data_IF_465445631786
#
_entry.id   IF_465445631786
#
_cell.length_a   1.000
_cell.length_b   1.000
_cell.length_c   1.000
_cell.angle_alpha   90.00
_cell.angle_beta   90.00
_cell.angle_gamma   90.00
#
_symmetry.space_group_name_H-M   'P 1'
#
loop_
_entity.id
_entity.type
_entity.pdbx_description
1 polymer ?
#
# COMPACT_ATOMS: atom_id res chain seq x y z
N UNK A 1 6.40 -19.14 -21.59
CA UNK A 1 6.58 -17.63 -21.91
C UNK A 1 6.88 -16.91 -20.83
N UNK A 2 7.26 -15.59 -20.23
CA UNK A 2 7.17 -14.63 -19.38
C UNK A 2 5.89 -14.02 -20.01
N UNK A 3 4.47 -14.05 -18.85
CA UNK A 3 3.57 -12.70 -19.18
C UNK A 3 4.65 -11.65 -19.50
N UNK A 4 3.42 -10.95 -20.71
CA UNK A 4 3.88 -9.46 -21.08
C UNK A 4 3.35 -8.44 -19.78
N UNK A 5 3.87 -7.55 -19.73
CA UNK A 5 3.22 -7.05 -18.69
C UNK A 5 1.65 -5.48 -19.08
N UNK A 6 0.95 -5.88 -20.45
CA UNK A 6 -0.34 -5.57 -20.19
C UNK A 6 -0.80 -6.75 -19.69
N UNK A 7 -0.80 -7.93 -19.63
CA UNK A 7 -1.82 -8.60 -18.90
C UNK A 7 -1.69 -8.74 -17.70
N UNK A 8 -0.53 -8.36 -16.47
CA UNK A 8 -0.52 -8.30 -15.18
C UNK A 8 -1.59 -7.06 -14.70
N UNK A 9 -1.52 -5.57 -15.53
CA UNK A 9 -2.29 -4.65 -15.41
C UNK A 9 -3.61 -5.14 -15.78
N UNK A 10 -4.06 -6.16 -16.99
CA UNK A 10 -5.63 -6.28 -16.80
C UNK A 10 -6.21 -7.04 -15.90
N UNK A 11 -5.10 -8.26 -15.20
CA UNK A 11 -5.54 -8.74 -14.23
C UNK A 11 -5.71 -7.67 -13.00
N UNK A 12 -5.18 -6.94 -12.23
CA UNK A 12 -4.82 -6.00 -11.42
C UNK A 12 -6.12 -5.18 -11.62
N UNK A 13 -6.17 -4.39 -12.91
CA UNK A 13 -7.68 -3.56 -12.76
C UNK A 13 -9.44 -4.81 -12.96
N UNK A 14 -9.35 -5.49 -12.76
CA UNK A 14 -10.66 -6.75 -12.16
C UNK A 14 -10.64 -6.31 -10.75
N UNK A 15 -9.50 -6.20 -10.17
CA UNK A 15 -10.48 -5.87 -8.56
C UNK A 15 -11.08 -4.15 -8.32
N UNK A 16 -10.58 -2.83 -9.25
CA UNK A 16 -11.31 -1.81 -9.17
C UNK A 16 -12.65 -2.09 -9.63
N UNK A 17 -12.87 -2.70 -10.74
CA UNK A 17 -13.87 -3.39 -11.62
C UNK A 17 -15.08 -4.42 -10.34
N UNK A 18 -14.72 -4.87 -10.02
CA UNK A 18 -15.15 -5.98 -9.32
C UNK A 18 -15.52 -5.06 -7.66
N UNK A 19 -15.04 -4.55 -7.11
CA UNK A 19 -15.27 -3.01 -6.60
C UNK A 19 -16.19 -2.34 -6.81
N UNK A 20 -16.62 -1.97 -7.45
CA UNK A 20 -17.41 -0.74 -8.43
C UNK A 20 -18.50 -1.80 -8.35
N UNK A 21 -18.64 -2.55 -9.30
CA UNK A 21 -19.68 -3.92 -9.33
C UNK A 21 -20.44 -4.11 -8.44
N UNK A 22 -19.65 -4.20 -6.90
CA UNK A 22 -20.31 -4.47 -5.73
C UNK A 22 -20.62 -5.97 -5.93
N UNK A 23 -19.34 -6.98 -6.96
CA UNK A 23 -19.51 -8.07 -7.09
C UNK A 23 -18.44 -8.68 -5.99
N UNK A 24 -19.39 -8.79 -4.83
CA UNK A 24 -17.91 -10.18 -4.21
C UNK A 24 -17.32 -11.86 -4.62
N UNK A 25 -18.27 -12.04 -5.43
CA UNK A 25 -17.72 -13.24 -5.82
C UNK A 25 -17.15 -13.33 -6.65
N UNK A 26 -17.00 -12.24 -7.60
CA UNK A 26 -15.78 -12.00 -8.95
C UNK A 26 -14.97 -11.36 -7.95
N UNK A 27 -14.65 -10.33 -6.73
CA UNK A 27 -13.24 -9.75 -6.25
C UNK A 27 -12.97 -10.82 -5.22
N UNK A 28 -13.62 -11.87 -4.68
CA UNK A 28 -12.97 -12.84 -4.28
C UNK A 28 -12.48 -13.47 -5.29
N UNK A 29 -12.80 -14.21 -5.94
CA UNK A 29 -12.16 -14.77 -7.24
C UNK A 29 -10.96 -14.93 -7.80
N UNK A 30 -10.97 -13.28 -7.46
CA UNK A 30 -9.30 -12.73 -8.02
C UNK A 30 -8.09 -13.47 -7.40
N UNK A 31 -8.37 -13.69 -6.24
CA UNK A 31 -7.03 -14.21 -5.27
C UNK A 31 -7.03 -16.09 -5.48
N UNK A 32 -6.16 -16.59 -5.35
CA UNK A 32 -5.37 -17.24 -5.45
C UNK A 32 -6.81 -18.24 -3.79
N UNK A 33 -6.69 -18.95 -3.60
CA UNK A 33 -7.22 -19.90 -2.30
C UNK A 33 -6.46 -19.69 -1.25
N UNK A 34 -4.93 -19.77 -1.15
CA UNK A 34 -4.28 -19.23 -0.09
C UNK A 34 -4.07 -17.39 0.04
N UNK A 35 -4.47 -16.77 -1.36
CA UNK A 35 -4.15 -15.63 -1.00
C UNK A 35 -4.56 -14.59 0.20
N UNK A 36 -4.35 -13.34 0.04
CA UNK A 36 -3.87 -12.46 1.47
C UNK A 36 -4.00 -11.19 1.38
N UNK A 37 -5.01 -10.50 1.93
CA UNK A 37 -5.27 -9.02 1.51
C UNK A 37 -5.01 -8.61 2.93
N UNK A 38 -4.08 -7.21 2.70
CA UNK A 38 -3.52 -6.16 4.26
C UNK A 38 -3.48 -5.20 4.09
N UNK A 39 -5.05 -4.94 4.44
CA UNK A 39 -5.33 -3.44 4.41
C UNK A 39 -6.13 -2.42 5.69
N UNK A 40 -5.24 -1.52 6.22
CA UNK A 40 -3.71 -0.97 5.86
C UNK A 40 -3.08 -1.98 6.44
N UNK A 41 -1.85 -2.43 5.91
CA UNK A 41 -0.16 -2.85 6.06
C UNK A 41 -0.19 -1.86 7.10
N UNK A 42 0.35 -3.29 7.97
CA UNK A 42 0.51 -3.44 9.97
C UNK A 42 -0.55 -3.87 10.64
N UNK A 43 -2.52 -4.11 9.74
CA UNK A 43 -2.76 -4.75 10.04
C UNK A 43 -3.17 -5.77 10.67
N UNK A 44 -4.05 -6.90 10.86
CA UNK A 44 -4.07 -8.65 10.65
C UNK A 44 -4.40 -8.68 8.98
N UNK A 45 -3.59 -9.12 8.26
CA UNK A 45 -4.12 -9.75 7.13
C UNK A 45 -5.88 -10.50 7.56
N UNK A 46 -6.23 -10.93 6.58
CA UNK A 46 -6.98 -11.55 5.69
C UNK A 46 -6.81 -12.54 4.84
N UNK A 47 -6.42 -13.94 5.33
CA UNK A 47 -6.35 -14.69 4.52
C UNK A 47 -7.27 -16.12 4.23
N UNK A 48 -6.77 -16.52 2.86
CA UNK A 48 -8.09 -17.29 2.24
C UNK A 48 -9.47 -16.66 1.62
N UNK A 49 -10.06 -17.02 0.53
CA UNK A 49 -11.19 -16.62 0.28
C UNK A 49 -12.19 -16.51 1.12
N UNK A 50 -12.37 -17.13 2.33
CA UNK A 50 -13.60 -17.18 3.77
C UNK A 50 -13.24 -15.97 4.59
N UNK A 51 -11.63 -15.60 4.72
CA UNK A 51 -11.46 -14.41 5.30
C UNK A 51 -11.99 -12.99 4.58
N UNK A 52 -10.85 -13.19 2.94
CA UNK A 52 -11.46 -11.81 1.84
C UNK A 52 -12.98 -11.48 1.84
N UNK A 53 -13.16 -12.70 1.88
CA UNK A 53 -15.30 -12.75 1.56
C UNK A 53 -15.69 -11.60 2.60
N UNK A 54 -14.99 -11.84 3.77
CA UNK A 54 -15.55 -10.99 5.12
C UNK A 54 -14.80 -9.61 5.08
N UNK A 55 -13.53 -9.51 4.35
CA UNK A 55 -13.02 -8.70 4.56
C UNK A 55 -13.86 -7.14 3.02
N UNK A 56 -14.39 -8.22 2.28
CA UNK A 56 -15.07 -7.55 0.86
C UNK A 56 -16.41 -6.82 2.04
N UNK A 57 -17.08 -7.89 2.48
CA UNK A 57 -18.54 -7.50 3.46
C UNK A 57 -18.35 -6.32 3.99
N UNK A 58 -17.30 -6.23 4.84
CA UNK A 58 -16.55 -5.11 5.69
C UNK A 58 -16.55 -3.70 4.99
N UNK A 59 -15.29 -3.45 4.07
CA UNK A 59 -14.84 -2.68 3.81
C UNK A 59 -14.99 -2.37 1.94
N UNK A 60 -15.51 -3.04 1.45
CA UNK A 60 -15.70 -2.70 0.00
C UNK A 60 -17.08 -2.96 -0.56
N UNK A 61 -17.77 -4.00 -0.36
CA UNK A 61 -18.97 -4.47 -0.33
C UNK A 61 -19.96 -2.83 -0.04
N UNK A 62 -20.39 -2.27 1.02
CA UNK A 62 -21.41 -1.33 1.30
C UNK A 62 -20.88 -0.20 0.75
N UNK A 63 -19.46 0.37 -0.05
CA UNK A 63 -19.06 1.45 -0.35
C UNK A 63 -18.84 1.78 -1.77
N UNK A 64 -19.28 2.71 -2.24
CA UNK A 64 -18.93 3.05 -3.42
C UNK A 64 -17.39 3.86 -3.43
N UNK A 65 -16.40 3.29 -4.12
CA UNK A 65 -14.73 3.70 -3.96
C UNK A 65 -14.64 3.52 -5.88
N UNK A 66 -14.36 4.94 -6.12
CA UNK A 66 -13.26 6.07 -6.56
C UNK A 66 -12.06 5.47 -6.41
N UNK A 67 -11.33 4.78 -8.26
CA UNK A 67 -9.31 5.09 -8.09
C UNK A 67 -9.33 6.32 -8.59
N UNK A 68 -8.57 7.36 -8.29
CA UNK A 68 -7.77 7.80 -8.91
C UNK A 68 -6.62 7.79 -9.16
N UNK A 69 -6.19 7.12 -10.34
CA UNK A 69 -4.92 6.53 -10.31
C UNK A 69 -3.75 7.68 -11.03
N UNK A 70 -2.49 7.75 -10.37
CA UNK A 70 -1.70 8.28 -11.29
C UNK A 70 -0.46 7.89 -11.56
N UNK A 71 0.09 6.48 -10.87
CA UNK A 71 0.88 5.76 -11.34
C UNK A 71 0.95 4.29 -11.46
N UNK A 72 1.35 3.74 -12.53
CA UNK A 72 1.14 1.92 -12.45
C UNK A 72 2.28 1.31 -13.01
N UNK A 73 3.08 0.63 -12.06
CA UNK A 73 4.78 -0.06 -12.21
C UNK A 73 3.94 -0.82 -12.00
N UNK A 74 4.56 -2.20 -13.32
CA UNK A 74 5.14 -3.63 -13.20
C UNK A 74 6.50 -4.04 -13.31
N UNK A 75 6.54 -4.90 -12.14
CA UNK A 75 7.95 -5.74 -11.80
C UNK A 75 8.24 -7.13 -11.72
N UNK A 76 8.48 -7.66 -12.83
CA UNK A 76 8.13 -9.10 -12.46
C UNK A 76 6.76 -9.13 -12.45
N UNK A 77 5.90 -10.41 -11.23
CA UNK A 77 4.84 -10.38 -10.78
C UNK A 77 4.16 -9.74 -9.89
N UNK A 78 4.91 -8.33 -10.18
CA UNK A 78 4.37 -7.23 -8.67
C UNK A 78 3.91 -6.25 -9.63
N UNK A 79 2.38 -5.80 -9.37
CA UNK A 79 1.85 -4.28 -9.64
C UNK A 79 2.01 -3.50 -8.48
N UNK A 80 2.07 -2.44 -8.80
CA UNK A 80 2.10 -1.28 -7.19
C UNK A 80 1.40 -0.13 -8.36
N UNK A 81 0.66 0.69 -7.34
CA UNK A 81 -0.40 2.01 -8.48
C UNK A 81 -0.22 2.44 -7.27
N UNK A 82 0.30 3.91 -7.54
CA UNK A 82 0.09 4.73 -7.14
C UNK A 82 -0.86 5.49 -7.17
N UNK A 83 -1.80 5.99 -6.22
CA UNK A 83 -3.33 6.24 -6.30
C UNK A 83 -3.64 7.01 -5.05
N UNK A 84 -5.02 8.22 -5.54
CA UNK A 84 -5.88 8.00 -4.44
C UNK A 84 -7.47 7.56 -4.12
N UNK A 85 -7.78 6.84 -3.01
CA UNK A 85 -9.26 6.07 -3.20
C UNK A 85 -9.87 7.49 -2.69
N UNK A 86 -11.00 7.60 -3.47
CA UNK A 86 -12.03 8.52 -3.37
C UNK A 86 -13.42 7.64 -2.34
N UNK A 87 -13.52 7.66 -1.37
CA UNK A 87 -14.39 6.38 -0.54
C UNK A 87 -15.94 7.05 -0.53
N UNK A 88 -17.24 6.96 -1.27
CA UNK A 88 -18.10 7.18 -0.31
C UNK A 88 -18.43 6.93 0.72
N UNK A 89 -18.88 7.04 1.85
CA UNK A 89 -19.14 6.94 3.04
C UNK A 89 -21.11 7.44 3.90
N UNK A 90 -21.42 7.76 2.39
CA UNK A 90 -23.19 7.94 2.50
C UNK A 90 -22.91 9.24 2.03
N UNK A 91 -24.32 10.28 2.08
CA UNK A 91 -24.43 11.19 1.37
C UNK A 91 -24.01 12.40 1.50
N UNK A 92 -23.45 12.44 2.97
CA UNK A 92 -22.98 13.72 3.27
C UNK A 92 -21.85 14.05 3.29
N UNK A 93 -20.62 12.72 3.29
CA UNK A 93 -19.20 12.36 3.57
C UNK A 93 -18.68 11.54 2.60
N UNK A 94 -17.68 12.45 1.84
CA UNK A 94 -16.56 11.70 0.76
C UNK A 94 -15.13 11.63 1.32
N UNK A 95 -14.97 10.93 1.81
CA UNK A 95 -13.31 10.54 2.44
C UNK A 95 -12.10 10.32 0.67
N UNK A 96 -11.00 11.59 0.79
CA UNK A 96 -10.05 10.97 0.00
C UNK A 96 -8.65 10.20 0.78
N UNK A 97 -8.61 9.33 0.47
CA UNK A 97 -7.64 8.51 1.17
C UNK A 97 -6.17 8.17 -0.08
N UNK A 98 -4.96 9.01 0.01
CA UNK A 98 -3.96 8.91 -0.37
C UNK A 98 -3.58 7.26 -0.41
N UNK A 99 -3.23 7.09 -1.35
CA UNK A 99 -3.02 5.19 -0.68
C UNK A 99 -1.80 4.89 -2.07
N UNK A 100 -0.60 3.87 -1.69
CA UNK A 100 -0.21 2.63 -2.22
C UNK A 100 -0.78 1.46 -2.41
N UNK A 101 -1.33 0.95 -3.39
CA UNK A 101 -1.54 -0.30 -3.29
C UNK A 101 -0.97 -1.68 -4.35
N UNK A 102 -0.46 -2.63 -3.75
CA UNK A 102 0.24 -3.46 -4.00
C UNK A 102 -0.12 -4.98 -4.51
N UNK A 103 0.09 -5.56 -5.23
CA UNK A 103 -0.41 -6.65 -5.65
C UNK A 103 0.74 -7.62 -6.12
N UNK A 104 0.80 -8.62 -5.38
CA UNK A 104 1.61 -9.90 -5.69
C UNK A 104 1.29 -10.78 -6.32
N UNK A 105 1.32 -10.99 -8.31
CA UNK A 105 0.49 -12.02 -9.01
C UNK A 105 1.18 -13.33 -8.87
N UNK A 106 0.37 -14.38 -8.97
CA UNK A 106 0.72 -15.74 -9.47
C UNK A 106 -0.12 -16.41 -9.60
N UNK A 107 0.48 -17.25 -11.03
CA UNK A 107 -0.21 -18.16 -12.16
C UNK A 107 -0.38 -19.26 -11.01
N UNK A 108 -2.15 -19.56 -11.07
CA UNK A 108 -2.85 -20.65 -10.27
C UNK A 108 -4.17 -21.53 -11.48
N UNK A 109 -3.60 -22.54 -11.48
CA UNK A 109 -4.13 -23.26 -12.67
C UNK A 109 -4.12 -22.90 -13.94
N UNK A 110 -3.12 -22.09 -14.44
CA UNK A 110 -2.80 -21.24 -15.94
C UNK A 110 -3.44 -19.98 -15.63
N UNK A 111 -3.99 -19.61 -14.64
CA UNK A 111 -4.64 -18.42 -14.87
C UNK A 111 -3.90 -17.42 -13.36
N UNK A 112 -3.66 -15.80 -14.49
CA UNK A 112 -3.09 -15.09 -13.27
C UNK A 112 -4.04 -14.50 -12.17
N UNK A 113 -3.43 -14.83 -10.69
CA UNK A 113 -4.36 -14.23 -9.62
C UNK A 113 -3.65 -13.80 -9.25
N UNK A 114 -4.34 -13.19 -7.58
CA UNK A 114 -3.49 -12.26 -6.75
C UNK A 114 -3.42 -13.26 -5.53
N UNK A 115 -2.01 -13.08 -5.41
CA UNK A 115 -1.33 -14.19 -4.28
C UNK A 115 -1.43 -13.02 -3.18
N UNK A 116 -1.21 -11.64 -3.28
CA UNK A 116 -1.13 -10.68 -1.89
C UNK A 116 -2.30 -9.56 -2.69
N UNK A 117 -2.73 -8.56 -2.05
CA UNK A 117 -2.70 -7.22 -1.95
C UNK A 117 -2.63 -6.60 -0.81
N UNK A 118 -1.68 -5.69 -0.88
CA UNK A 118 -1.17 -4.51 0.53
C UNK A 118 -1.99 -3.53 0.34
N UNK A 119 -2.63 -2.67 1.26
CA UNK A 119 -2.95 -1.15 0.93
C UNK A 119 -1.89 -0.65 1.78
N UNK A 120 -1.36 0.54 1.33
CA UNK A 120 -0.61 1.72 1.99
C UNK A 120 -0.98 2.95 2.22
N UNK A 121 -1.84 2.92 3.85
CA UNK A 121 -2.60 4.05 3.87
C UNK A 121 -2.83 4.29 5.29
N UNK A 122 -2.95 5.79 5.99
CA UNK A 122 -2.80 6.00 7.30
C UNK A 122 -4.18 5.75 7.66
N UNK A 123 -4.22 4.89 8.55
CA UNK A 123 -5.81 4.69 9.31
C UNK A 123 -5.53 6.04 10.30
N UNK A 124 -4.74 6.65 11.23
CA UNK A 124 -5.12 7.65 12.16
C UNK A 124 -5.46 9.05 10.88
N UNK A 125 -5.03 9.31 10.00
CA UNK A 125 -5.09 10.62 8.88
C UNK A 125 -6.68 10.05 8.60
N UNK A 126 -6.79 9.23 8.05
CA UNK A 126 -8.54 8.65 7.95
C UNK A 126 -9.33 8.86 9.18
N UNK A 127 -9.07 8.43 10.18
CA UNK A 127 -9.71 8.84 11.26
C UNK A 127 -9.95 10.74 11.51
N UNK A 128 -8.67 10.71 11.46
CA UNK A 128 -9.08 12.97 11.16
C UNK A 128 -10.06 13.13 10.30
N UNK A 129 -10.21 12.42 9.52
CA UNK A 129 -11.69 13.20 8.24
C UNK A 129 -13.04 12.87 9.14
N UNK A 130 -12.64 12.19 9.27
CA UNK A 130 -14.27 11.55 10.17
C UNK A 130 -14.50 12.70 11.40
N UNK A 131 -13.24 12.94 11.94
CA UNK A 131 -13.64 13.46 13.32
C UNK A 131 -14.31 15.24 12.69
N UNK A 132 -13.02 15.62 11.48
CA UNK A 132 -13.25 16.71 10.90
C UNK A 132 -14.85 17.17 10.19
N UNK A 133 -15.17 16.28 10.03
CA UNK A 133 -16.71 16.12 9.29
C UNK A 133 -17.94 16.28 10.56
N UNK A 134 -17.27 16.08 12.13
CA UNK A 134 -17.89 16.10 12.64
C UNK A 134 -19.27 15.22 13.09
N UNK A 135 -20.53 15.90 13.45
CA UNK A 135 -21.79 15.01 13.86
C UNK A 135 -22.16 14.37 12.58
N UNK A 136 -21.74 15.02 10.92
CA UNK A 136 -22.15 14.43 9.88
C UNK A 136 -21.14 12.95 9.44
N UNK A 137 -20.59 12.69 10.38
CA UNK A 137 -19.75 11.52 10.11
C UNK A 137 -20.07 10.62 10.89
N UNK A 138 -21.32 10.60 12.04
CA UNK A 138 -21.97 9.92 13.11
C UNK A 138 -22.37 8.76 12.53
N UNK A 139 -22.87 8.19 11.72
CA UNK A 139 -23.72 7.32 11.09
C UNK A 139 -23.06 6.44 10.03
N UNK A 140 -21.82 7.23 9.30
CA UNK A 140 -20.63 6.38 9.05
C UNK A 140 -20.31 5.70 9.84
N UNK A 141 -19.94 6.52 10.94
CA UNK A 141 -18.47 5.60 11.46
C UNK A 141 -19.24 4.50 12.46
N UNK A 142 -20.62 4.52 12.69
CA UNK A 142 -21.33 3.62 13.56
C UNK A 142 -21.60 2.50 12.66
N UNK A 143 -21.69 2.71 11.10
CA UNK A 143 -22.10 1.82 10.27
C UNK A 143 -20.64 0.99 9.97
N UNK A 144 -19.50 1.85 10.49
CA UNK A 144 -17.92 1.09 9.65
C UNK A 144 -17.85 0.16 11.02
N UNK A 145 -18.00 0.56 12.45
CA UNK A 145 -17.95 0.42 13.24
C UNK A 145 -19.15 -1.32 13.69
N UNK A 146 -20.14 -1.52 13.00
CA UNK A 146 -21.45 -1.92 13.08
C UNK A 146 -20.85 -3.52 12.27
N UNK A 147 -20.05 -2.79 11.13
CA UNK A 147 -19.79 -3.72 9.45
C UNK A 147 -18.38 -4.52 10.02
N UNK A 148 -17.44 -3.83 11.18
CA UNK A 148 -16.54 -4.48 12.00
C UNK A 148 -16.96 -5.41 12.61
N UNK A 149 -17.66 -5.31 13.81
CA UNK A 149 -18.14 -5.97 14.45
C UNK A 149 -18.53 -7.44 14.20
N UNK A 150 -19.69 -7.08 12.75
CA UNK A 150 -20.63 -8.10 12.36
C UNK A 150 -19.84 -8.81 11.49
N UNK A 151 -19.04 -8.42 10.71
CA UNK A 151 -17.76 -9.44 9.82
C UNK A 151 -16.83 -10.36 10.40
N UNK A 152 -15.91 -9.11 11.11
CA UNK A 152 -14.65 -9.26 11.60
C UNK A 152 -14.50 -9.82 12.85
N UNK A 153 -15.89 -9.52 13.79
CA UNK A 153 -15.46 -10.25 15.01
C UNK A 153 -14.73 -9.07 15.57
N UNK A 154 -14.61 -9.60 16.81
CA UNK A 154 -13.90 -8.43 18.21
C UNK A 154 -12.19 -9.10 17.58
N UNK A 155 -12.18 -9.98 17.60
CA UNK A 155 -10.79 -10.32 17.07
C UNK A 155 -9.91 -9.69 15.91
N UNK A 156 -11.10 -9.44 15.09
CA UNK A 156 -10.56 -8.97 13.36
C UNK A 156 -10.80 -7.61 13.38
N UNK A 157 -12.18 -6.78 14.40
CA UNK A 157 -11.46 -5.56 14.72
C UNK A 157 -10.21 -4.97 16.00
N UNK A 158 -10.01 -5.70 16.49
CA UNK A 158 -9.20 -5.50 17.16
C UNK A 158 -7.80 -5.86 16.34
N UNK A 159 -7.48 -6.18 15.46
CA UNK A 159 -6.90 -6.78 14.37
C UNK A 159 -6.14 -5.53 13.03
N UNK A 160 -7.75 -4.87 12.76
CA UNK A 160 -7.77 -3.65 11.96
C UNK A 160 -7.15 -2.12 12.73
N UNK A 161 -7.25 -2.42 14.35
CA UNK A 161 -6.81 -1.03 14.83
C UNK A 161 -5.62 -1.61 15.46
N UNK A 162 -4.50 -2.83 14.47
CA UNK A 162 -3.21 -2.59 14.76
C UNK A 162 -2.93 -1.48 13.88
N UNK A 163 -3.43 -1.46 12.65
CA UNK A 163 -3.30 -0.58 11.77
C UNK A 163 -2.55 0.85 12.40
N UNK A 164 -3.16 1.40 13.33
CA UNK A 164 -2.76 2.63 13.99
C UNK A 164 -1.12 2.63 14.22
N UNK A 165 -0.52 1.45 14.92
CA UNK A 165 0.41 1.02 14.92
C UNK A 165 1.59 1.15 13.49
N UNK A 166 2.32 2.14 13.69
CA UNK A 166 2.78 2.75 11.74
C UNK A 166 4.26 3.31 12.00
N UNK A 167 4.99 3.80 11.15
CA UNK A 167 6.37 4.39 11.32
C UNK A 167 5.93 5.96 11.48
N UNK A 168 5.82 6.60 12.16
CA UNK A 168 5.37 7.60 12.84
C UNK A 168 6.49 8.98 12.22
N UNK A 169 6.57 10.40 12.47
CA UNK A 169 6.87 11.74 12.06
C UNK A 169 8.25 11.48 11.90
N UNK A 170 8.94 10.80 13.35
CA UNK A 170 10.62 10.68 13.27
C UNK A 170 11.12 9.35 12.27
N UNK A 171 10.69 8.38 11.79
CA UNK A 171 11.01 7.82 10.88
C UNK A 171 10.85 8.25 9.65
N UNK A 172 9.62 9.15 9.54
CA UNK A 172 9.56 9.93 7.69
C UNK A 172 10.48 10.96 7.93
N UNK A 173 10.99 11.58 9.07
CA UNK A 173 11.93 12.66 8.52
C UNK A 173 13.48 12.08 8.53
N UNK A 174 13.74 10.59 9.33
CA UNK A 174 14.89 9.70 9.29
C UNK A 174 15.01 9.46 7.20
N UNK A 175 13.32 8.77 7.07
CA UNK A 175 13.37 8.74 5.40
C UNK A 175 13.70 10.51 4.33
N UNK A 176 13.39 10.91 4.56
CA UNK A 176 13.55 12.34 3.99
C UNK A 176 14.86 12.55 3.85
N UNK A 177 15.45 12.98 5.02
CA UNK A 177 16.88 12.82 4.65
C UNK A 177 17.64 11.92 4.41
N UNK A 178 17.32 10.86 4.62
CA UNK A 178 17.89 9.45 3.73
C UNK A 178 17.88 10.13 1.83
N UNK A 179 16.60 10.39 1.69
CA UNK A 179 15.69 10.67 0.31
C UNK A 179 17.04 11.82 -0.36
N UNK A 180 17.07 13.12 0.63
CA UNK A 180 17.64 14.24 0.35
C UNK A 180 19.20 13.78 -0.21
N UNK A 181 19.49 12.56 0.66
CA UNK A 181 20.85 12.78 1.15
C UNK A 181 21.24 11.76 -0.46
N UNK A 182 20.40 10.99 -1.38
CA UNK A 182 20.07 10.06 -2.07
C UNK A 182 20.21 10.99 -3.71
N UNK A 183 19.29 12.34 -3.79
CA UNK A 183 19.19 12.69 -4.34
C UNK A 183 20.21 13.70 -4.47
N UNK A 184 20.98 13.94 -3.88
CA UNK A 184 21.92 15.21 -3.93
C UNK A 184 23.65 14.48 -3.89
N UNK A 185 23.30 12.85 -4.58
CA UNK A 185 24.84 11.85 -4.69
C UNK A 185 25.14 12.22 -3.09
N UNK A 186 24.63 12.36 -1.86
CA UNK A 186 25.50 12.13 -0.89
C UNK A 186 25.59 10.83 0.32
N UNK A 187 26.19 9.99 -0.81
CA UNK A 187 26.94 8.62 -0.23
C UNK A 187 26.88 8.35 1.61
N UNK A 188 27.73 9.44 2.10
CA UNK A 188 27.97 8.93 3.73
C UNK A 188 27.37 9.12 4.40
N UNK A 189 25.76 10.51 4.28
CA UNK A 189 24.83 10.75 4.87
C UNK A 189 23.70 9.71 4.31
N UNK A 190 23.44 9.22 3.30
CA UNK A 190 22.65 8.30 3.03
C UNK A 190 23.03 7.12 3.45
N UNK A 191 24.44 6.46 3.51
CA UNK A 191 24.93 5.21 3.85
C UNK A 191 24.41 4.93 5.53
N UNK A 192 24.58 6.26 6.58
CA UNK A 192 24.24 6.57 7.81
C UNK A 192 22.63 5.67 8.03
N UNK A 193 22.00 5.95 7.23
CA UNK A 193 20.71 6.14 7.39
C UNK A 193 20.19 4.02 7.16
N UNK A 194 21.12 3.60 6.89
CA UNK A 194 20.98 2.63 6.29
C UNK A 194 21.46 1.10 7.62
N UNK A 195 20.93 0.30 8.07
CA UNK A 195 21.54 -1.00 8.77
C UNK A 195 22.29 -1.57 7.97
N UNK A 196 22.08 -1.59 6.89
CA UNK A 196 23.62 -2.89 6.32
C UNK A 196 23.45 -2.30 4.66
N UNK A 197 24.54 -2.74 4.59
CA UNK A 197 25.13 -2.12 3.25
C UNK A 197 24.12 -2.79 2.03
N UNK A 198 23.64 -3.88 2.14
CA UNK A 198 22.57 -4.70 1.36
C UNK A 198 21.81 -4.43 1.56
N UNK A 199 21.45 -3.84 2.40
CA UNK A 199 19.67 -3.18 2.39
C UNK A 199 19.00 -3.19 1.33
N UNK A 200 19.65 -2.28 -0.34
CA UNK A 200 19.15 -1.98 -1.00
C UNK A 200 18.85 -3.48 -2.18
N UNK A 201 17.18 -2.79 -2.66
CA UNK A 201 16.90 -3.85 -4.10
C UNK A 201 15.92 -2.96 -4.69
N UNK A 202 16.36 -3.09 -5.93
CA UNK A 202 15.15 -2.84 -7.12
C UNK A 202 14.47 -3.65 -7.29
N UNK A 203 13.07 -3.56 -7.20
CA UNK A 203 11.68 -4.68 -7.10
C UNK A 203 12.30 -5.09 -5.47
N UNK A 204 12.07 -6.73 -5.32
CA UNK A 204 12.06 -7.11 -4.54
C UNK A 204 13.24 -8.06 -3.97
N UNK A 205 14.25 -8.54 -5.32
CA UNK A 205 14.66 -9.39 -5.41
C UNK A 205 16.29 -8.74 -5.68
N UNK A 206 16.48 -7.68 -6.93
CA UNK A 206 17.38 -7.49 -7.73
C UNK A 206 18.34 -6.51 -6.61
N UNK A 207 19.65 -7.41 -6.01
CA UNK A 207 20.27 -6.92 -5.08
C UNK A 207 21.18 -5.47 -5.52
N UNK A 208 20.70 -4.54 -5.14
CA UNK A 208 21.38 -3.05 -5.75
C UNK A 208 22.30 -2.18 -4.58
N UNK A 209 23.59 -1.72 -5.57
CA UNK A 209 24.64 -0.74 -4.38
C UNK A 209 23.80 0.29 -4.07
N UNK A 210 24.00 1.34 -2.73
CA UNK A 210 23.89 2.74 -2.46
C UNK A 210 24.19 3.30 -4.17
N UNK A 211 25.30 3.12 -4.61
CA UNK A 211 25.73 4.05 -5.90
C UNK A 211 24.69 3.56 -7.05
N UNK A 212 24.24 2.47 -6.93
CA UNK A 212 23.25 1.95 -8.24
C UNK A 212 22.12 3.21 -7.71
N UNK A 213 21.31 3.05 -6.71
CA UNK A 213 20.59 4.04 -6.15
C UNK A 213 20.66 5.65 -6.36
N UNK A 214 21.46 5.97 -6.07
CA UNK A 214 21.84 7.42 -6.47
C UNK A 214 21.96 8.08 -7.94
N UNK A 215 22.42 6.98 -8.04
CA UNK A 215 22.40 7.19 -9.86
C UNK A 215 20.84 7.03 -10.43
N UNK A 216 20.22 6.45 -10.27
CA UNK A 216 18.91 6.42 -10.59
C UNK A 216 17.87 7.26 -9.74
N UNK A 217 18.15 7.52 -8.84
CA UNK A 217 17.80 8.66 -7.90
C UNK A 217 18.18 10.42 -7.50
N UNK A 218 18.69 10.38 -8.81
CA UNK A 218 19.70 12.02 -8.92
C UNK A 218 19.28 13.52 -9.34
N UNK A 219 18.69 14.29 -8.49
CA UNK A 219 17.76 15.01 -8.69
C UNK A 219 16.67 14.85 -7.91
N UNK A 220 16.61 13.41 -7.18
CA UNK A 220 15.08 12.97 -7.23
C UNK A 220 14.13 14.24 -6.20
N UNK A 221 12.59 14.20 -5.79
CA UNK A 221 11.85 14.65 -5.21
C UNK A 221 10.66 13.56 -4.83
N UNK A 222 9.97 14.27 -4.14
CA UNK A 222 9.04 13.20 -3.42
C UNK A 222 7.60 13.78 -3.24
N UNK A 223 6.68 13.83 -3.65
CA UNK A 223 5.33 14.34 -3.50
C UNK A 223 4.28 13.19 -2.58
N UNK A 224 4.71 12.29 -2.22
CA UNK A 224 3.36 11.53 -1.25
C UNK A 224 4.82 10.86 -0.15
N UNK A 225 4.32 10.63 1.11
CA UNK A 225 4.92 9.47 1.86
C UNK A 225 3.89 9.23 2.83
N UNK A 226 3.80 7.53 2.68
CA UNK A 226 2.85 7.14 3.71
C UNK A 226 3.31 6.02 4.37
N UNK A 227 3.09 6.09 5.64
CA UNK A 227 3.27 5.21 6.88
C UNK A 227 2.60 4.18 7.13
N UNK A 228 2.99 2.75 6.67
CA UNK A 228 1.59 1.88 7.41
C UNK A 228 2.46 0.54 7.93
N UNK A 229 2.05 0.32 8.80
CA UNK A 229 2.84 -0.78 9.89
C UNK A 229 4.46 -0.89 9.67
N UNK A 230 5.24 -1.56 9.78
CA UNK A 230 6.62 -1.46 9.95
C UNK A 230 7.32 -0.23 8.39
N UNK A 231 6.51 -0.31 7.44
CA UNK A 231 6.60 0.44 6.15
C UNK A 231 6.40 1.95 5.93
N UNK A 232 7.44 2.52 5.20
CA UNK A 232 7.18 3.63 4.64
C UNK A 232 6.64 3.35 3.30
N UNK A 233 5.81 3.70 2.50
CA UNK A 233 5.67 3.75 0.84
C UNK A 233 5.75 5.51 0.50
N UNK A 234 6.90 5.54 -0.75
CA UNK A 234 7.05 6.96 -1.16
C UNK A 234 6.73 7.05 -2.76
N UNK A 235 6.27 8.06 -3.19
CA UNK A 235 6.13 8.37 -4.54
C UNK A 235 7.14 9.05 -4.92
N UNK A 236 8.45 9.02 -5.63
CA UNK A 236 9.35 9.27 -6.06
C UNK A 236 9.43 9.99 -7.58
N UNK A 237 9.88 10.84 -7.75
CA UNK A 237 9.70 11.76 -8.92
C UNK A 237 11.67 12.01 -9.30
N UNK A 238 12.04 10.96 -10.68
CA UNK A 238 13.19 11.78 -10.54
C UNK A 238 13.43 11.65 -11.81
N UNK A 239 14.55 12.59 -12.51
CA UNK A 239 15.13 12.85 -13.87
C UNK A 239 14.97 11.54 -14.93
N UNK A 240 15.23 10.52 -14.70
CA UNK A 240 15.20 8.87 -15.11
C UNK A 240 13.62 8.81 -14.85
N UNK A 241 12.62 8.46 -14.55
CA UNK A 241 11.29 8.71 -13.91
C UNK A 241 10.43 8.53 -12.96
N UNK A 242 9.53 8.43 -12.77
CA UNK A 242 8.49 8.52 -11.83
C UNK A 242 8.70 6.78 -11.12
N UNK A 243 8.68 6.94 -9.89
CA UNK A 243 8.79 5.27 -9.30
C UNK A 243 8.35 5.25 -8.21
N UNK A 244 8.03 4.12 -7.05
CA UNK A 244 7.58 3.91 -5.73
C UNK A 244 8.87 2.88 -4.93
N UNK A 245 9.05 3.87 -3.71
CA UNK A 245 10.04 3.17 -2.57
C UNK A 245 9.23 2.73 -1.36
N UNK A 246 9.91 1.35 -0.98
CA UNK A 246 9.56 1.06 -0.19
C UNK A 246 10.77 0.59 1.29
N UNK A 247 10.52 1.68 2.41
CA UNK A 247 11.49 2.00 3.20
C UNK A 247 10.59 0.79 4.43
N UNK A 248 11.44 0.14 5.05
CA UNK A 248 11.20 -1.28 6.16
C UNK A 248 11.85 -0.34 7.34
N UNK A 249 11.81 0.05 8.41
CA UNK A 249 12.46 0.65 9.59
C UNK A 249 12.62 0.14 10.87
N UNK A 250 13.16 0.06 11.29
CA UNK A 250 13.34 -0.30 12.63
C UNK A 250 12.44 0.23 13.76
N UNK A 251 11.48 -0.63 14.46
CA UNK A 251 10.42 -0.52 15.80
C UNK A 251 11.49 0.29 17.02
N UNK A 252 12.42 -0.17 16.68
CA UNK A 252 13.28 0.61 17.73
C UNK A 252 14.65 1.23 17.36
N UNK A 253 14.80 2.65 17.45
CA UNK A 253 15.90 3.02 16.48
C UNK A 253 15.89 3.79 15.53
N UNK A 254 16.68 4.73 14.98
CA UNK A 254 16.40 5.82 14.01
C UNK A 254 17.41 4.68 12.40
N UNK A 255 16.87 3.84 12.06
CA UNK A 255 17.77 3.15 10.82
C UNK A 255 15.94 2.36 9.88
N UNK A 256 16.99 2.17 8.49
CA UNK A 256 16.51 2.04 7.68
C UNK A 256 16.77 0.11 7.70
N UNK A 257 16.35 -0.63 7.44
CA UNK A 257 16.38 -2.29 7.25
C UNK A 257 16.30 -2.54 6.42
N UNK A 258 15.52 -2.32 5.25
CA UNK A 258 15.14 -2.48 3.95
C UNK A 258 15.08 -1.64 2.88
N UNK A 259 15.07 -1.10 1.66
CA UNK A 259 15.02 -0.70 0.76
C UNK A 259 14.29 -1.21 -0.46
N UNK A 260 13.27 -0.97 -1.20
CA UNK A 260 12.76 -1.75 -2.32
C UNK A 260 12.27 -0.77 -3.10
N UNK A 261 13.18 -0.25 -4.32
CA UNK A 261 12.68 0.80 -5.21
C UNK A 261 11.87 -0.12 -6.53
N UNK A 262 10.95 0.63 -6.93
CA UNK A 262 9.86 0.10 -8.29
C UNK A 262 10.13 0.92 -8.98
N UNK A 263 11.08 0.82 -9.84
CA UNK A 263 10.60 1.71 -11.48
C UNK A 263 9.69 1.81 -12.71
N UNK A 264 9.26 2.97 -13.16
CA UNK A 264 8.44 2.74 -14.53
C UNK A 264 9.25 2.25 -15.63
#
# INVERSE_FOLDING_TARGET
>A
MAPEHPDLLAVVERSPQAAAAHDRDGWVGLFTGDGRVEDPVGSRPHIGHAQIGRFFDTFIGPRDITFHRDLDIVHGSVVVRDLELEVAMGAAVTMRIPAFLRYDLRADDGEWKLAALRAYWELPAMMGQFLRHGVRAASPAVQLGAGLLRNQRLAGAAGFATGFRRVGARHKRLLGGFLTAVGHGDRFTARQALVAKDAITFGDNEPARLADLIEHLDGASWTKMIGAGPTAAVSIDADRGRGVLFADLTRRGDAITRIRYFAR
#
